data_IF_165849655654
#
_entry.id   IF_165849655654
#
_cell.length_a   1.000
_cell.length_b   1.000
_cell.length_c   1.000
_cell.angle_alpha   90.00
_cell.angle_beta   90.00
_cell.angle_gamma   90.00
#
_symmetry.space_group_name_H-M   'P 1'
#
loop_
_entity.id
_entity.type
_entity.pdbx_description
1 polymer ?
#
# COMPACT_ATOMS: atom_id res chain seq x y z
N UNK A 1 -2.41 -4.70 -26.65
CA UNK A 1 -3.59 -4.96 -25.60
C UNK A 1 -4.74 -6.31 -25.97
N UNK A 2 -4.96 -7.16 -26.03
CA UNK A 2 -5.55 -8.07 -26.86
C UNK A 2 -6.62 -8.41 -25.70
N UNK A 3 -7.61 -7.32 -25.60
CA UNK A 3 -8.42 -7.39 -24.69
C UNK A 3 -9.97 -9.05 -24.55
N UNK A 4 -9.62 -9.59 -25.99
CA UNK A 4 -10.04 -10.68 -26.59
C UNK A 4 -9.86 -11.57 -25.53
N UNK A 5 -8.24 -12.31 -25.34
CA UNK A 5 -7.97 -12.95 -24.59
C UNK A 5 -8.37 -12.68 -23.08
N UNK A 6 -8.59 -11.82 -22.62
CA UNK A 6 -9.09 -11.44 -21.04
C UNK A 6 -10.59 -12.04 -20.75
N UNK A 7 -11.12 -11.92 -22.19
CA UNK A 7 -12.77 -12.33 -21.34
C UNK A 7 -12.87 -13.85 -21.71
N UNK A 8 -11.89 -14.27 -22.16
CA UNK A 8 -12.08 -16.30 -22.23
C UNK A 8 -11.46 -16.72 -20.86
N UNK A 9 -10.34 -15.67 -19.89
CA UNK A 9 -9.88 -16.03 -18.53
C UNK A 9 -10.69 -15.99 -17.56
N UNK A 10 -12.17 -16.68 -17.53
CA UNK A 10 -12.91 -16.72 -16.19
C UNK A 10 -12.41 -16.43 -15.03
N UNK A 11 -11.26 -17.69 -15.07
CA UNK A 11 -10.27 -17.43 -13.53
C UNK A 11 -9.36 -15.77 -13.03
N UNK A 12 -9.23 -15.51 -14.17
CA UNK A 12 -8.33 -14.07 -13.99
C UNK A 12 -9.77 -13.16 -13.70
N UNK A 13 -10.80 -13.04 -14.27
CA UNK A 13 -11.97 -12.46 -14.25
C UNK A 13 -12.38 -12.46 -12.58
N UNK A 14 -12.81 -13.61 -12.61
CA UNK A 14 -12.94 -14.38 -10.69
C UNK A 14 -12.20 -13.49 -9.75
N UNK A 15 -11.03 -13.37 -9.75
CA UNK A 15 -9.62 -12.98 -9.08
C UNK A 15 -9.60 -11.14 -8.96
N UNK A 16 -9.55 -10.71 -10.07
CA UNK A 16 -10.17 -9.46 -10.04
C UNK A 16 -11.60 -8.90 -9.40
N UNK A 17 -12.23 -9.67 -10.14
CA UNK A 17 -13.73 -9.12 -9.26
C UNK A 17 -13.84 -9.32 -7.65
N UNK A 18 -12.92 -10.10 -7.12
CA UNK A 18 -12.78 -10.60 -5.63
C UNK A 18 -11.86 -9.64 -5.16
N UNK A 19 -11.10 -8.97 -6.13
CA UNK A 19 -9.91 -7.89 -5.20
C UNK A 19 -10.51 -6.85 -5.14
N UNK A 20 -11.43 -6.13 -6.34
CA UNK A 20 -12.40 -5.29 -6.84
C UNK A 20 -13.18 -5.13 -5.28
N UNK A 21 -14.34 -6.50 -5.17
CA UNK A 21 -15.03 -6.78 -4.16
C UNK A 21 -14.63 -5.93 -2.55
N UNK A 22 -13.24 -6.56 -2.16
CA UNK A 22 -12.37 -6.53 -1.29
C UNK A 22 -12.06 -4.74 -0.40
N UNK A 23 -11.42 -4.21 -2.16
CA UNK A 23 -11.28 -3.12 -2.08
C UNK A 23 -12.60 -2.29 -1.95
N UNK A 24 -13.48 -2.72 -2.68
CA UNK A 24 -14.79 -1.65 -2.07
C UNK A 24 -15.37 -1.93 -0.77
N UNK A 25 -15.20 -3.28 0.26
CA UNK A 25 -15.24 -3.00 1.74
C UNK A 25 -14.40 -2.29 2.27
N UNK A 26 -12.79 -2.40 2.49
CA UNK A 26 -12.18 -1.38 2.37
C UNK A 26 -12.50 -0.24 2.58
N UNK A 27 -13.27 0.16 1.27
CA UNK A 27 -13.57 1.95 1.35
C UNK A 27 -14.72 2.07 1.86
N UNK A 28 -15.86 1.19 2.26
CA UNK A 28 -17.24 1.34 2.89
C UNK A 28 -16.69 0.95 4.69
N UNK A 29 -15.68 0.87 5.06
CA UNK A 29 -15.20 0.67 6.55
C UNK A 29 -14.26 1.55 6.50
N UNK A 30 -13.65 2.91 5.95
CA UNK A 30 -13.13 4.02 5.52
C UNK A 30 -14.14 5.42 6.14
N UNK A 31 -15.42 4.85 5.63
CA UNK A 31 -17.18 5.77 6.01
C UNK A 31 -17.20 5.70 7.37
N UNK A 32 -16.91 4.28 8.18
CA UNK A 32 -17.49 4.13 9.79
C UNK A 32 -16.88 4.68 10.70
N UNK A 33 -17.00 5.80 11.03
CA UNK A 33 -16.53 6.74 12.28
C UNK A 33 -16.01 5.80 13.78
N UNK A 34 -15.05 6.25 14.02
CA UNK A 34 -14.92 5.81 15.59
C UNK A 34 -15.70 5.86 16.76
N UNK A 35 -16.57 4.69 17.72
CA UNK A 35 -17.20 5.34 18.50
C UNK A 35 -16.81 6.18 19.68
N UNK A 36 -17.77 7.49 19.73
CA UNK A 36 -16.80 8.11 21.22
C UNK A 36 -16.54 9.33 20.73
N UNK A 37 -16.39 9.76 19.56
CA UNK A 37 -15.83 11.06 18.68
C UNK A 37 -16.69 11.66 17.73
N UNK A 38 -17.02 12.73 18.13
CA UNK A 38 -17.67 13.52 16.88
C UNK A 38 -17.46 14.08 15.48
N UNK A 39 -17.69 13.66 14.92
CA UNK A 39 -16.15 13.32 13.52
C UNK A 39 -16.50 14.85 12.84
N UNK A 40 -17.45 15.91 12.99
CA UNK A 40 -17.74 17.16 12.63
C UNK A 40 -16.50 17.89 13.51
N UNK A 41 -16.72 17.39 14.68
CA UNK A 41 -15.30 18.47 15.60
C UNK A 41 -13.77 17.72 14.86
N UNK A 42 -13.80 16.91 14.96
CA UNK A 42 -12.39 16.57 14.85
C UNK A 42 -12.11 16.87 13.39
N UNK A 43 -13.34 17.01 12.42
CA UNK A 43 -12.75 17.08 11.00
C UNK A 43 -12.33 18.81 11.04
N UNK A 44 -12.75 19.92 11.75
CA UNK A 44 -12.57 21.08 12.24
C UNK A 44 -11.10 20.97 12.98
N UNK A 45 -10.67 20.60 13.94
CA UNK A 45 -9.59 20.43 14.27
C UNK A 45 -8.70 20.05 13.62
N UNK A 46 -8.97 19.03 12.78
CA UNK A 46 -7.62 18.71 11.20
C UNK A 46 -7.60 19.90 10.51
N UNK A 47 -8.66 20.47 10.16
CA UNK A 47 -8.60 21.45 9.27
C UNK A 47 -7.21 22.33 9.85
N UNK A 48 -7.36 22.70 11.29
CA UNK A 48 -6.34 23.86 11.69
C UNK A 48 -5.44 23.37 11.37
N UNK A 49 -5.04 22.26 11.21
CA UNK A 49 -3.80 21.61 11.12
C UNK A 49 -3.42 20.33 9.79
N UNK A 50 -3.97 21.01 8.82
CA UNK A 50 -3.90 20.07 7.56
C UNK A 50 -2.15 20.41 6.45
N UNK A 51 -1.79 21.58 6.77
CA UNK A 51 -0.83 21.78 6.59
C UNK A 51 1.12 20.68 7.01
N UNK A 52 0.44 19.77 7.75
CA UNK A 52 1.65 19.59 8.50
C UNK A 52 2.00 17.95 8.29
N UNK A 53 2.57 17.21 9.18
CA UNK A 53 2.89 15.57 9.12
C UNK A 53 1.82 14.63 8.92
N UNK A 54 0.87 15.48 9.63
CA UNK A 54 -0.79 15.09 9.59
C UNK A 54 -1.18 14.39 8.49
N UNK A 55 -1.45 15.75 7.67
CA UNK A 55 -2.15 15.68 5.91
C UNK A 55 -1.49 14.25 5.03
N UNK A 56 0.52 14.12 5.21
CA UNK A 56 0.67 13.15 4.70
C UNK A 56 0.37 12.35 4.78
N UNK A 57 -0.02 11.92 6.52
CA UNK A 57 -0.66 10.67 6.71
C UNK A 57 -1.94 10.35 6.55
N UNK A 58 -2.89 11.71 6.02
CA UNK A 58 -3.93 11.12 5.72
C UNK A 58 -3.98 10.72 4.44
N UNK A 59 -3.41 10.99 3.67
CA UNK A 59 -2.88 10.62 2.54
C UNK A 59 -2.74 9.48 1.82
N UNK A 60 -1.69 8.64 3.10
CA UNK A 60 -1.19 7.57 2.88
C UNK A 60 -2.83 6.40 3.56
N UNK A 61 -3.39 7.05 4.29
CA UNK A 61 -4.51 6.59 4.89
C UNK A 61 -5.95 6.54 4.03
N UNK A 62 -5.95 7.56 3.11
CA UNK A 62 -7.05 7.55 2.25
C UNK A 62 -8.51 8.52 2.49
N UNK A 63 -7.96 9.05 3.55
CA UNK A 63 -9.28 10.20 4.00
C UNK A 63 -9.27 9.53 5.31
N UNK A 64 -9.42 8.48 5.48
CA UNK A 64 -9.55 7.40 7.14
C UNK A 64 -9.18 8.05 8.27
N UNK A 65 -8.12 9.20 8.26
CA UNK A 65 -7.36 9.84 9.47
C UNK A 65 -8.36 11.14 9.79
N UNK A 66 -8.91 11.97 8.71
CA UNK A 66 -9.77 13.08 8.88
C UNK A 66 -11.21 13.04 8.73
N UNK A 67 -11.98 11.45 8.70
CA UNK A 67 -12.56 10.88 8.84
C UNK A 67 -13.05 10.48 10.44
N UNK A 68 -11.84 10.44 11.28
CA UNK A 68 -11.64 9.22 12.33
C UNK A 68 -12.35 7.98 12.09
N UNK A 69 -12.10 7.01 11.20
CA UNK A 69 -13.03 6.21 10.75
C UNK A 69 -11.87 4.61 11.82
N UNK A 70 -12.74 3.83 11.49
CA UNK A 70 -12.21 2.28 12.01
C UNK A 70 -10.61 2.06 11.74
N UNK A 71 -10.18 2.68 10.35
CA UNK A 71 -9.29 2.20 9.88
C UNK A 71 -8.43 3.51 9.81
N UNK A 72 -8.80 4.33 10.56
CA UNK A 72 -6.85 5.84 11.03
C UNK A 72 -6.22 4.92 10.87
N UNK A 73 -5.51 3.66 11.48
CA UNK A 73 -4.03 3.29 11.28
C UNK A 73 -3.53 2.94 10.34
N UNK A 74 -4.97 2.60 9.40
CA UNK A 74 -4.67 1.74 7.89
C UNK A 74 -3.85 0.51 8.26
N UNK A 75 -2.96 0.57 7.06
CA UNK A 75 -2.11 -0.79 7.17
C UNK A 75 -0.76 -0.53 7.42
N UNK A 76 -0.27 0.69 8.34
CA UNK A 76 0.61 1.39 9.03
C UNK A 76 1.60 0.25 9.48
N UNK A 77 0.80 0.03 10.83
CA UNK A 77 1.49 -1.35 11.76
C UNK A 77 2.19 -2.25 11.18
N UNK A 78 1.36 -2.87 10.35
CA UNK A 78 1.88 -4.25 9.43
C UNK A 78 3.19 -4.15 8.64
N UNK A 79 3.14 -2.44 7.98
CA UNK A 79 4.19 -2.13 6.71
C UNK A 79 5.20 -1.63 7.97
N UNK A 80 5.58 -1.19 9.16
CA UNK A 80 6.30 -0.88 10.07
C UNK A 80 6.89 -2.53 10.88
N UNK A 81 6.26 -3.24 11.20
CA UNK A 81 6.18 -4.86 11.05
C UNK A 81 6.99 -5.34 10.22
N UNK A 82 6.55 -5.55 8.94
CA UNK A 82 7.27 -5.97 7.79
C UNK A 82 8.79 -5.96 7.54
N UNK A 83 8.79 -4.50 7.64
CA UNK A 83 10.14 -3.68 7.30
C UNK A 83 10.90 -4.38 8.56
N UNK A 84 10.66 -4.12 10.02
CA UNK A 84 11.32 -4.70 10.78
C UNK A 84 11.86 -6.35 10.50
N UNK A 85 10.99 -6.87 10.36
CA UNK A 85 11.15 -8.52 10.01
C UNK A 85 12.43 -8.57 8.87
N UNK A 86 11.94 -7.88 7.83
CA UNK A 86 13.06 -7.93 6.46
C UNK A 86 14.53 -7.60 7.23
N UNK A 87 14.19 -6.34 8.15
CA UNK A 87 15.37 -5.95 8.21
C UNK A 87 15.89 -6.93 9.16
N UNK A 88 15.36 -7.50 10.12
CA UNK A 88 16.03 -8.62 11.36
C UNK A 88 16.09 -10.02 10.08
N UNK A 89 15.37 -10.25 9.30
CA UNK A 89 16.21 -11.60 8.51
C UNK A 89 17.18 -11.22 7.91
N UNK A 90 18.04 -10.37 7.40
CA UNK A 90 19.19 -9.42 7.03
C UNK A 90 20.22 -9.73 7.77
N UNK A 91 19.92 -9.61 9.48
CA UNK A 91 20.92 -9.14 10.31
C UNK A 91 20.81 -10.56 11.07
N UNK A 92 20.00 -11.59 11.32
CA UNK A 92 19.69 -12.30 12.38
C UNK A 92 19.79 -13.95 10.88
N UNK A 93 21.28 -14.70 11.50
CA UNK A 93 21.11 -15.74 10.88
C UNK A 93 20.30 -17.28 10.67
N UNK A 94 19.52 -17.14 11.81
CA UNK A 94 18.55 -18.27 12.31
C UNK A 94 17.23 -17.58 11.17
N UNK A 95 16.63 -16.36 11.11
CA UNK A 95 15.79 -15.94 10.14
C UNK A 95 15.85 -16.28 8.64
N UNK A 96 17.66 -15.87 8.66
CA UNK A 96 17.96 -16.06 7.38
C UNK A 96 18.34 -17.19 6.73
N UNK A 97 18.20 -18.53 7.54
CA UNK A 97 18.10 -19.87 7.13
C UNK A 97 16.53 -20.26 7.01
N UNK A 98 15.59 -19.97 8.01
CA UNK A 98 14.35 -19.69 7.76
C UNK A 98 13.86 -18.91 6.54
N UNK A 99 14.58 -18.08 6.38
CA UNK A 99 14.22 -17.27 4.28
C UNK A 99 14.59 -18.80 3.75
N UNK A 100 15.09 -19.54 3.86
CA UNK A 100 15.95 -20.34 3.23
C UNK A 100 15.22 -21.57 2.76
N UNK A 101 14.41 -21.76 4.16
CA UNK A 101 13.58 -23.45 3.93
C UNK A 101 12.07 -23.31 3.05
N UNK A 102 12.53 -22.25 1.95
CA UNK A 102 11.33 -22.37 0.86
C UNK A 102 9.48 -21.64 1.68
N UNK A 103 8.96 -22.47 1.10
CA UNK A 103 7.36 -22.14 1.59
C UNK A 103 7.06 -21.96 3.16
N UNK A 104 7.55 -22.84 3.79
CA UNK A 104 7.51 -23.24 5.36
C UNK A 104 7.81 -22.51 6.20
N UNK A 105 9.21 -21.87 5.86
CA UNK A 105 9.91 -20.74 6.46
C UNK A 105 9.36 -19.34 6.17
N UNK A 106 8.88 -19.00 4.74
CA UNK A 106 8.25 -17.89 4.71
C UNK A 106 6.70 -17.93 5.24
N UNK A 107 5.76 -19.08 5.59
CA UNK A 107 4.73 -18.76 6.56
C UNK A 107 5.11 -18.78 8.06
N UNK A 108 6.48 -19.16 8.12
CA UNK A 108 6.53 -18.55 9.62
C UNK A 108 6.92 -16.93 9.68
N UNK A 109 8.25 -16.77 8.93
CA UNK A 109 8.20 -14.90 8.71
C UNK A 109 6.70 -14.38 8.94
N UNK A 110 5.96 -14.44 7.98
CA UNK A 110 4.54 -14.47 8.07
C UNK A 110 4.00 -13.94 9.64
N UNK A 111 3.52 -15.29 10.27
CA UNK A 111 3.34 -15.23 11.42
C UNK A 111 4.04 -14.48 12.55
N UNK A 112 5.47 -13.93 12.77
CA UNK A 112 6.43 -13.42 13.19
C UNK A 112 5.84 -12.27 13.16
N UNK A 113 5.53 -11.19 11.48
CA UNK A 113 5.56 -10.22 11.19
C UNK A 113 3.82 -9.60 11.51
N UNK A 114 2.94 -10.98 11.74
CA UNK A 114 1.57 -10.77 12.40
C UNK A 114 1.59 -10.55 13.70
N UNK A 115 1.96 -11.23 14.56
CA UNK A 115 2.53 -11.01 16.03
C UNK A 115 2.83 -9.57 16.43
N UNK A 116 3.96 -9.16 15.19
CA UNK A 116 4.48 -8.23 15.75
C UNK A 116 3.58 -6.96 14.78
N UNK A 117 3.09 -6.92 14.40
CA UNK A 117 1.58 -6.18 13.67
C UNK A 117 0.85 -5.81 14.93
N UNK A 118 0.37 -6.79 15.58
CA UNK A 118 -0.50 -7.02 16.33
C UNK A 118 -0.18 -5.72 18.18
N UNK A 119 1.47 -6.37 18.13
CA UNK A 119 1.63 -5.63 19.52
C UNK A 119 1.76 -4.12 19.01
N UNK A 120 1.94 -3.52 17.53
CA UNK A 120 2.43 -2.26 17.05
C UNK A 120 1.37 -1.50 17.01
N UNK A 121 0.59 -2.24 16.45
CA UNK A 121 -1.41 -1.67 16.67
C UNK A 121 -1.75 -1.46 18.21
N UNK A 122 -1.75 -2.37 18.65
CA UNK A 122 -1.78 -1.68 20.16
C UNK A 122 -1.29 -0.99 21.15
N UNK A 123 -0.02 -0.46 20.63
CA UNK A 123 0.84 0.64 21.42
C UNK A 123 0.55 1.92 20.32
N UNK A 124 0.57 1.71 19.53
CA UNK A 124 0.10 2.69 18.46
C UNK A 124 -1.61 3.19 18.56
N UNK A 125 -2.73 2.29 18.67
CA UNK A 125 -3.34 2.84 18.98
C UNK A 125 -3.81 3.24 20.49
N UNK A 126 -3.03 2.77 21.05
CA UNK A 126 -3.63 3.42 22.60
C UNK A 126 -2.68 4.88 23.23
N UNK A 127 -1.57 5.35 22.06
CA UNK A 127 -1.00 6.81 21.81
C UNK A 127 -1.77 7.30 21.46
N UNK A 128 -2.79 7.24 20.37
CA UNK A 128 -3.67 7.68 19.61
C UNK A 128 -4.76 7.90 20.50
N UNK A 129 -5.40 7.16 21.06
CA UNK A 129 -6.78 7.31 21.80
C UNK A 129 -6.24 7.61 23.01
N UNK A 130 -5.59 7.95 23.78
CA UNK A 130 -4.70 8.49 24.85
C UNK A 130 -4.93 9.82 24.56
N UNK A 131 -3.92 10.58 23.21
CA UNK A 131 -3.77 11.89 22.47
C UNK A 131 -5.44 12.33 22.48
N UNK A 132 -6.38 11.39 22.05
CA UNK A 132 -7.96 11.53 21.38
C UNK A 132 -8.32 11.75 22.91
N UNK A 133 -8.16 11.64 24.18
CA UNK A 133 -8.87 11.12 24.87
C UNK A 133 -10.00 13.20 25.27
N UNK A 134 -8.95 13.75 25.24
CA UNK A 134 -9.48 15.22 25.03
C UNK A 134 -10.24 15.90 24.17
N UNK A 135 -10.84 14.90 23.26
CA UNK A 135 -11.49 15.23 21.71
C UNK A 135 -12.49 13.98 21.60
N UNK A 136 -12.72 13.37 22.72
CA UNK A 136 -13.86 12.89 23.38
C UNK A 136 -15.49 13.17 23.73
N UNK A 137 -16.36 12.43 23.48
CA UNK A 137 -17.80 13.42 24.16
C UNK A 137 -17.38 13.38 25.32
N UNK A 138 -18.44 14.74 26.09
CA UNK A 138 -17.87 15.06 27.62
C UNK A 138 -18.65 13.80 28.58
N UNK A 139 -19.30 13.52 27.86
CA UNK A 139 -19.95 12.70 28.77
C UNK A 139 -20.01 10.72 28.94
N UNK A 140 -18.56 10.43 27.81
CA UNK A 140 -18.04 9.06 28.02
C UNK A 140 -16.41 9.23 29.12
N UNK A 141 -17.06 8.28 30.06
CA UNK A 141 -15.85 7.60 31.03
C UNK A 141 -13.98 7.73 30.13
N UNK A 142 -12.89 8.71 29.90
CA UNK A 142 -11.68 8.79 29.29
C UNK A 142 -11.03 7.28 29.14
N UNK A 143 -11.29 6.50 30.25
CA UNK A 143 -10.67 5.27 30.10
C UNK A 143 -11.83 4.20 29.23
N UNK A 144 -13.08 4.24 29.29
CA UNK A 144 -13.98 3.61 28.49
C UNK A 144 -13.89 4.15 26.99
N UNK A 145 -13.50 5.31 26.68
CA UNK A 145 -12.97 5.86 24.99
C UNK A 145 -11.97 4.94 24.78
N UNK A 146 -10.63 5.18 25.58
CA UNK A 146 -9.65 4.40 25.45
C UNK A 146 -9.46 2.73 25.35
N UNK A 147 -10.03 2.31 25.54
CA UNK A 147 -10.32 0.59 25.49
C UNK A 147 -10.90 0.52 24.67
N UNK A 148 -12.15 1.60 24.24
CA UNK A 148 -13.05 1.17 22.79
C UNK A 148 -11.95 1.88 21.56
N UNK A 149 -11.42 2.58 21.36
CA UNK A 149 -10.88 3.25 20.89
C UNK A 149 -9.67 2.05 20.29
N UNK A 150 -8.79 1.74 21.33
CA UNK A 150 -7.85 0.57 21.02
C UNK A 150 -8.07 -0.50 20.26
N UNK A 151 -9.48 -1.14 21.02
CA UNK A 151 -10.12 -2.34 20.69
C UNK A 151 -10.64 -2.25 18.96
N UNK A 152 -11.30 -0.85 18.53
CA UNK A 152 -11.71 -0.68 17.59
C UNK A 152 -10.64 -0.50 16.44
N UNK A 153 -9.85 0.39 16.71
CA UNK A 153 -8.60 0.65 15.76
C UNK A 153 -7.48 -0.48 15.86
N UNK A 154 -7.55 -1.23 16.74
CA UNK A 154 -6.37 -2.52 16.60
C UNK A 154 -7.25 -3.59 15.72
N UNK A 155 -8.53 -3.80 16.12
CA UNK A 155 -9.52 -4.46 15.47
C UNK A 155 -9.43 -4.58 13.91
N UNK A 156 -9.44 -3.21 13.56
CA UNK A 156 -9.60 -2.45 11.93
C UNK A 156 -8.23 -2.82 11.57
N UNK A 157 -7.33 -2.73 12.14
CA UNK A 157 -5.45 -3.05 11.22
C UNK A 157 -5.72 -4.31 10.86
N UNK A 158 -6.58 -5.15 12.07
CA UNK A 158 -5.75 -6.80 12.04
C UNK A 158 -6.88 -7.45 11.03
N UNK A 159 -7.90 -6.40 10.73
CA UNK A 159 -9.00 -6.72 9.92
C UNK A 159 -8.69 -6.35 8.04
N UNK A 160 -7.86 -4.99 8.07
CA UNK A 160 -7.10 -5.39 6.90
C UNK A 160 -6.19 -5.62 6.81
N UNK A 161 -5.31 -6.22 7.42
CA UNK A 161 -4.53 -6.88 7.39
C UNK A 161 -4.82 -8.40 6.48
N UNK A 162 -5.94 -8.77 7.37
CA UNK A 162 -6.46 -10.20 6.63
C UNK A 162 -6.75 -10.35 5.37
N UNK A 163 -7.41 -8.80 4.97
CA UNK A 163 -8.29 -9.03 3.70
C UNK A 163 -6.95 -8.70 2.39
N UNK A 164 -6.00 -8.04 2.91
CA UNK A 164 -4.61 -7.62 2.33
C UNK A 164 -4.40 -9.58 1.73
N UNK A 165 -4.30 -10.21 2.82
CA UNK A 165 -3.94 -11.66 2.70
C UNK A 165 -4.68 -12.44 1.50
N UNK A 166 -6.17 -11.98 1.86
CA UNK A 166 -7.24 -12.81 0.81
C UNK A 166 -6.88 -12.26 -0.30
N UNK A 167 -7.05 -10.83 -0.41
CA UNK A 167 -5.84 -10.51 -1.95
C UNK A 167 -5.43 -11.28 -2.50
N UNK A 168 -4.34 -11.34 -1.76
CA UNK A 168 -2.92 -12.48 -2.53
C UNK A 168 -3.01 -13.48 -2.31
N UNK A 169 -4.05 -14.03 -1.52
CA UNK A 169 -4.31 -15.63 -1.94
C UNK A 169 -4.91 -15.95 -3.33
N UNK A 170 -6.51 -15.16 -3.34
CA UNK A 170 -7.10 -15.57 -4.37
C UNK A 170 -7.31 -14.08 -5.00
N UNK A 171 -7.26 -13.32 -4.86
CA UNK A 171 -6.75 -11.83 -5.91
C UNK A 171 -5.70 -12.03 -6.90
N UNK A 172 -5.37 -10.77 -7.21
CA UNK A 172 -4.10 -9.84 -7.89
C UNK A 172 -3.35 -9.71 -7.45
N UNK A 173 -1.47 -9.81 -7.74
CA UNK A 173 -0.78 -8.70 -7.08
C UNK A 173 -1.20 -9.12 -5.73
N UNK A 174 0.13 -7.81 -4.93
CA UNK A 174 -0.18 -8.03 -3.54
C UNK A 174 -0.93 -6.81 -3.20
N UNK A 175 -1.90 -7.77 -2.21
CA UNK A 175 -3.10 -7.39 -1.56
C UNK A 175 -3.28 -6.05 -0.39
N UNK A 176 -1.82 -5.82 0.17
CA UNK A 176 -1.12 -5.30 1.14
C UNK A 176 -1.08 -3.87 0.40
N UNK A 177 0.05 -3.91 -0.84
CA UNK A 177 0.28 -3.07 -1.93
C UNK A 177 -0.98 -2.53 -2.16
N UNK A 178 -2.10 -3.21 -2.73
CA UNK A 178 -3.03 -2.74 -3.40
C UNK A 178 -4.00 -2.03 -2.52
N UNK A 179 -4.46 -2.22 -1.13
CA UNK A 179 -5.11 -1.61 -0.20
C UNK A 179 -4.19 -0.05 -0.21
N UNK A 180 -3.28 -0.01 -0.03
CA UNK A 180 -2.64 1.43 -0.26
C UNK A 180 -2.71 2.14 -1.32
N UNK A 181 -2.70 1.33 -2.45
CA UNK A 181 -3.05 2.09 -3.81
C UNK A 181 -4.49 2.53 -3.70
N UNK A 182 -4.95 1.71 -3.24
CA UNK A 182 -6.63 2.42 -3.49
C UNK A 182 -7.30 3.20 -2.53
N UNK A 183 -6.16 3.32 -1.73
CA UNK A 183 -6.34 4.68 -0.13
C UNK A 183 -5.79 6.08 -1.03
N UNK A 184 -4.53 6.05 -2.00
CA UNK A 184 -4.54 7.08 -2.31
C UNK A 184 -4.90 7.74 -3.51
N UNK A 185 -5.17 6.48 -4.23
CA UNK A 185 -6.21 6.99 -5.44
C UNK A 185 -7.59 7.10 -5.29
N UNK A 186 -8.27 7.23 -3.80
CA UNK A 186 -9.32 7.66 -3.47
C UNK A 186 -9.47 9.32 -3.36
N UNK A 187 -8.00 9.43 -2.88
CA UNK A 187 -8.08 11.01 -2.28
C UNK A 187 -7.36 12.08 -3.91
N UNK A 188 -6.75 11.30 -5.00
CA UNK A 188 -6.36 11.99 -5.99
C UNK A 188 -7.30 12.91 -6.52
N UNK A 189 -8.49 12.25 -6.77
CA UNK A 189 -9.44 12.91 -7.50
C UNK A 189 -10.13 14.30 -6.56
N UNK A 190 -9.98 14.17 -5.50
CA UNK A 190 -10.25 15.40 -3.95
C UNK A 190 -9.15 16.69 -4.42
N UNK A 191 -7.81 15.74 -4.73
CA UNK A 191 -6.63 16.86 -4.88
C UNK A 191 -6.20 17.93 -6.10
N UNK A 192 -6.94 16.30 -7.25
CA UNK A 192 -7.59 17.43 -8.51
C UNK A 192 -8.11 18.67 -8.10
N UNK A 193 -9.12 18.17 -7.84
CA UNK A 193 -10.08 19.22 -7.76
C UNK A 193 -10.11 20.60 -7.03
N UNK A 194 -9.44 20.51 -5.77
CA UNK A 194 -8.98 21.51 -5.34
C UNK A 194 -7.71 22.31 -5.94
N UNK A 195 -7.05 21.82 -6.71
CA UNK A 195 -5.76 22.11 -7.70
C UNK A 195 -6.74 23.38 -8.87
N UNK A 196 -7.89 22.79 -9.30
CA UNK A 196 -8.75 23.27 -10.02
C UNK A 196 -9.60 24.46 -9.87
N UNK A 197 -10.28 23.95 -8.56
CA UNK A 197 -11.10 25.14 -7.43
C UNK A 197 -10.10 26.20 -6.90
N UNK A 198 -8.69 25.85 -6.39
CA UNK A 198 -8.07 26.77 -5.96
C UNK A 198 -7.34 28.13 -7.03
N UNK A 199 -7.28 27.52 -8.25
CA UNK A 199 -7.27 28.46 -9.72
C UNK A 199 -8.16 29.38 -9.83
N UNK A 200 -9.52 29.32 -9.34
CA UNK A 200 -10.46 29.71 -9.80
C UNK A 200 -10.67 30.92 -8.70
N UNK A 201 -11.08 30.31 -7.52
CA UNK A 201 -11.08 31.62 -6.18
C UNK A 201 -10.02 32.05 -5.39
N UNK A 202 -8.87 31.04 -5.65
CA UNK A 202 -7.72 31.71 -4.71
C UNK A 202 -6.86 32.30 -4.96
N UNK A 203 -6.63 32.76 -6.71
CA UNK A 203 -5.69 33.22 -7.27
C UNK A 203 -4.64 32.46 -7.53
N UNK A 204 -4.82 30.96 -7.30
CA UNK A 204 -3.57 30.33 -8.03
C UNK A 204 -3.10 30.67 -9.32
N UNK A 205 -2.10 30.76 -9.70
CA UNK A 205 -1.97 30.96 -11.34
C UNK A 205 -2.08 29.71 -12.07
N UNK A 206 -2.89 30.17 -13.05
CA UNK A 206 -2.96 29.17 -14.06
C UNK A 206 -1.73 28.15 -14.49
N UNK A 207 -0.90 29.17 -14.56
CA UNK A 207 0.91 28.37 -15.18
C UNK A 207 1.29 27.63 -14.28
N UNK A 208 1.04 28.01 -12.96
CA UNK A 208 1.17 26.90 -11.77
C UNK A 208 0.61 25.52 -12.14
N UNK A 209 -0.64 25.64 -12.24
CA UNK A 209 -1.51 24.30 -12.39
C UNK A 209 -1.09 23.79 -13.52
N UNK A 210 -1.19 24.17 -14.31
CA UNK A 210 -0.50 23.76 -15.80
C UNK A 210 1.34 23.62 -15.58
N UNK A 211 1.98 24.23 -14.77
CA UNK A 211 2.88 23.29 -14.80
C UNK A 211 3.14 22.00 -13.82
N UNK A 212 2.25 22.25 -12.95
CA UNK A 212 1.88 20.83 -12.06
C UNK A 212 1.50 19.88 -12.94
N UNK A 213 1.13 19.81 -13.94
CA UNK A 213 -0.22 18.77 -14.35
C UNK A 213 1.03 18.34 -15.64
N UNK A 214 2.11 18.95 -15.93
CA UNK A 214 3.04 18.80 -16.82
C UNK A 214 4.40 17.81 -16.15
N UNK A 215 4.69 18.38 -14.68
CA UNK A 215 5.27 17.45 -14.16
C UNK A 215 4.98 16.54 -13.87
N UNK A 216 4.01 15.98 -13.36
CA UNK A 216 3.08 14.58 -13.39
C UNK A 216 3.11 13.53 -14.04
N UNK A 217 2.95 14.29 -15.63
CA UNK A 217 3.15 13.33 -16.99
C UNK A 217 4.45 13.24 -17.44
N UNK A 218 5.35 13.81 -17.06
CA UNK A 218 6.95 14.04 -16.95
C UNK A 218 7.21 13.15 -16.07
N UNK A 219 6.77 13.26 -14.57
CA UNK A 219 7.77 11.68 -13.75
C UNK A 219 7.02 10.34 -13.65
N UNK A 220 5.57 10.22 -15.00
CA UNK A 220 5.12 9.24 -15.02
C UNK A 220 5.79 8.66 -16.31
N UNK A 221 6.21 9.20 -17.22
CA UNK A 221 6.94 9.09 -18.26
C UNK A 221 8.18 8.57 -17.98
N UNK A 222 9.37 9.38 -17.42
CA UNK A 222 10.56 9.02 -16.48
C UNK A 222 10.33 7.84 -16.01
N UNK A 223 9.26 7.55 -14.77
CA UNK A 223 9.74 6.61 -14.02
C UNK A 223 9.32 5.20 -15.24
N UNK A 224 8.18 4.98 -15.99
CA UNK A 224 8.17 3.90 -17.20
C UNK A 224 8.69 4.12 -18.16
N UNK A 225 9.61 5.14 -18.18
CA UNK A 225 11.37 4.58 -18.80
C UNK A 225 12.30 4.21 -18.54
N UNK A 226 12.39 4.51 -17.47
CA UNK A 226 13.60 3.75 -16.18
C UNK A 226 12.73 2.14 -15.94
N UNK A 227 11.68 2.36 -15.55
CA UNK A 227 10.89 0.61 -15.35
C UNK A 227 11.30 -0.23 -16.88
N UNK A 228 10.97 0.01 -17.75
CA UNK A 228 11.30 -0.44 -19.21
C UNK A 228 12.86 -0.69 -19.81
N UNK A 229 13.58 0.25 -18.64
CA UNK A 229 15.04 0.27 -19.14
C UNK A 229 15.72 -1.30 -18.81
N UNK A 230 15.92 -1.40 -19.64
CA UNK A 230 16.75 -3.22 -19.49
C UNK A 230 18.17 -3.40 -20.30
N UNK A 231 19.45 -3.91 -19.46
CA UNK A 231 20.56 -4.03 -20.26
C UNK A 231 20.43 -5.30 -20.74
N UNK A 232 21.04 -5.22 -22.05
CA UNK A 232 20.76 -6.47 -22.67
C UNK A 232 22.43 -7.06 -22.45
N UNK A 233 22.57 -8.40 -21.44
CA UNK A 233 23.52 -8.96 -21.93
C UNK A 233 23.53 -10.53 -22.61
N UNK A 234 24.20 -10.48 -23.82
CA UNK A 234 24.84 -11.34 -24.67
C UNK A 234 25.09 -12.71 -23.85
N UNK A 235 24.60 -13.74 -23.91
CA UNK A 235 24.92 -14.92 -23.67
C UNK A 235 24.65 -16.12 -24.82
N UNK A 236 26.49 -16.68 -25.11
CA UNK A 236 26.37 -17.71 -25.91
C UNK A 236 26.27 -18.82 -24.92
N UNK A 237 25.31 -19.74 -25.46
CA UNK A 237 24.76 -21.48 -24.71
C UNK A 237 25.90 -22.30 -26.09
N UNK A 238 27.13 -22.75 -25.39
CA UNK A 238 27.50 -23.80 -26.03
C UNK A 238 26.90 -25.08 -26.34
N UNK A 239 26.26 -24.87 -27.64
CA UNK A 239 25.67 -26.68 -28.13
C UNK A 239 27.55 -27.15 -28.34
N UNK A 240 27.26 -28.93 -27.93
CA UNK A 240 28.09 -29.21 -28.39
C UNK A 240 28.01 -29.75 -29.67
N UNK A 241 29.01 -29.42 -30.50
CA UNK A 241 29.51 -29.50 -31.58
C UNK A 241 29.57 -31.41 -32.05
N UNK A 242 28.01 -31.76 -32.14
CA UNK A 242 28.07 -32.87 -33.18
C UNK A 242 28.04 -32.66 -34.79
N UNK A 243 28.96 -33.22 -35.43
CA UNK A 243 29.00 -32.77 -36.86
C UNK A 243 29.94 -32.02 -37.59
N UNK A 244 31.08 -32.31 -37.74
CA UNK A 244 32.00 -31.27 -38.71
C UNK A 244 32.08 -30.65 -40.14
N UNK A 245 30.56 -30.25 -40.11
CA UNK A 245 30.62 -29.58 -41.13
C UNK A 245 29.76 -29.00 -41.91
N UNK A 246 29.02 -28.39 -40.22
CA UNK A 246 27.65 -27.46 -40.31
C UNK A 246 28.38 -26.25 -39.26
N UNK A 247 28.76 -25.23 -39.44
CA UNK A 247 28.71 -23.51 -38.95
C UNK A 247 27.59 -23.62 -38.29
N UNK A 248 27.88 -24.07 -36.72
CA UNK A 248 27.31 -23.62 -35.89
C UNK A 248 26.38 -22.38 -35.74
N UNK A 249 25.45 -22.19 -35.68
CA UNK A 249 24.75 -20.61 -36.36
C UNK A 249 24.35 -20.32 -34.46
N UNK A 250 25.22 -20.12 -33.51
CA UNK A 250 24.73 -19.70 -32.45
C UNK A 250 23.55 -18.68 -31.94
N UNK A 251 22.65 -19.12 -31.93
CA UNK A 251 21.20 -18.39 -30.89
C UNK A 251 21.92 -18.01 -30.35
N UNK A 252 22.46 -16.72 -30.29
CA UNK A 252 22.72 -15.59 -29.40
C UNK A 252 21.09 -15.25 -28.50
N UNK A 253 21.16 -15.78 -27.29
CA UNK A 253 20.59 -15.63 -26.32
C UNK A 253 20.49 -14.13 -25.38
N UNK A 254 19.46 -13.59 -25.19
CA UNK A 254 20.61 -12.35 -24.12
C UNK A 254 19.94 -12.57 -22.77
N UNK A 255 20.23 -12.07 -21.65
CA UNK A 255 19.74 -11.80 -20.37
C UNK A 255 19.37 -10.75 -20.09
N UNK A 256 18.31 -10.39 -20.42
CA UNK A 256 17.70 -8.86 -19.52
C UNK A 256 18.16 -8.67 -18.47
N UNK A 257 19.02 -7.53 -17.89
CA UNK A 257 19.31 -7.37 -16.80
C UNK A 257 18.39 -5.78 -16.32
N UNK A 258 17.23 -5.72 -15.33
CA UNK A 258 16.62 -4.74 -15.56
C UNK A 258 17.39 -3.64 -14.12
N UNK A 259 17.34 -2.20 -14.67
CA UNK A 259 17.92 -1.40 -14.07
C UNK A 259 17.60 -1.60 -12.42
N UNK A 260 16.28 -1.37 -12.29
CA UNK A 260 16.01 -1.74 -11.13
C UNK A 260 14.41 -3.06 -10.82
N UNK A 261 14.65 -4.23 -9.46
CA UNK A 261 14.29 -5.35 -9.39
C UNK A 261 12.32 -5.27 -9.03
N UNK A 262 11.88 -5.86 -9.80
CA UNK A 262 10.48 -5.31 -10.42
C UNK A 262 10.10 -5.55 -8.54
N UNK A 263 9.24 -4.92 -8.18
CA UNK A 263 8.71 -4.57 -6.48
C UNK A 263 8.24 -3.28 -6.11
N UNK A 264 7.24 -3.62 -5.53
CA UNK A 264 6.63 -1.71 -5.09
C UNK A 264 7.50 -1.52 -3.65
N UNK A 265 7.79 -2.85 -2.95
CA UNK A 265 8.46 -2.74 -1.82
C UNK A 265 10.13 -2.74 -2.05
N UNK A 266 10.51 -2.12 -1.02
CA UNK A 266 12.25 -1.81 -1.71
C UNK A 266 12.77 -2.95 -0.53
#
# INVERSE_FOLDING_TARGET
MNFGSFAKAKDLQNRILFTLFVLFLYRLGTYIPLPGIDPDQFAQLFASQEGGMLGNMNMFAGGAIERMSIFALNVMPYITASIIIQMMTSSVPSLEKLKKEGESGRKQINQYTRYLTLAFAIVQSFGIAMGLSGAAYDDLPRWFFVLTAVTTFTGGTMFLMWMGEQITARGVGNGISLIIFAGIIAEMPRAIFNLFSGSREQGINVVFVVGVAALVIALTVFIVFIERSQRRVLIQYPKRQQAANQAAQGQSSFMPLKLNTSGVIP
#
